data_IF_900158152400
#
_entry.id   IF_900158152400
#
_cell.length_a   1.000
_cell.length_b   1.000
_cell.length_c   1.000
_cell.angle_alpha   90.00
_cell.angle_beta   90.00
_cell.angle_gamma   90.00
#
_symmetry.space_group_name_H-M   'P 1'
#
loop_
_entity.id
_entity.type
_entity.pdbx_description
1 polymer ?
#
# COMPACT_ATOMS: atom_id res chain seq x y z
N UNK A 1 41.50 15.58 34.21
CA UNK A 1 41.60 14.13 33.02
C UNK A 1 40.15 14.48 32.07
N UNK A 2 40.09 14.99 30.67
CA UNK A 2 39.20 15.12 29.82
C UNK A 2 39.01 13.98 29.55
N UNK A 3 37.69 12.95 29.83
CA UNK A 3 37.15 12.04 28.95
C UNK A 3 37.27 12.37 27.56
N UNK A 4 37.44 12.51 26.50
CA UNK A 4 36.91 12.48 25.13
C UNK A 4 35.58 11.59 24.85
N UNK A 5 34.74 12.15 24.66
CA UNK A 5 33.33 11.19 24.59
C UNK A 5 33.65 10.67 22.93
N UNK A 6 33.86 8.96 22.18
CA UNK A 6 33.95 8.98 21.23
C UNK A 6 32.16 9.47 20.32
N UNK A 7 32.87 10.78 19.41
CA UNK A 7 31.82 11.19 18.42
C UNK A 7 31.70 10.19 17.45
N UNK A 8 30.73 9.37 18.33
CA UNK A 8 29.64 8.24 17.18
C UNK A 8 29.07 9.25 16.01
N UNK A 9 29.15 8.78 14.64
CA UNK A 9 28.63 9.47 13.59
C UNK A 9 27.48 9.51 13.78
N UNK A 10 26.28 10.52 14.75
CA UNK A 10 24.74 10.75 14.57
C UNK A 10 24.79 10.53 12.97
N UNK A 11 24.57 9.40 12.67
CA UNK A 11 23.81 9.27 11.22
C UNK A 11 23.04 9.77 11.28
N UNK A 12 22.18 11.04 11.29
CA UNK A 12 20.57 11.40 11.28
C UNK A 12 20.73 11.40 9.63
N UNK A 13 20.51 10.41 9.27
CA UNK A 13 19.65 10.71 7.74
C UNK A 13 18.66 10.05 8.35
N UNK A 14 17.70 10.67 8.44
CA UNK A 14 16.13 10.58 7.88
C UNK A 14 15.95 9.55 6.78
N UNK A 15 16.08 8.66 6.45
CA UNK A 15 16.04 8.12 5.35
C UNK A 15 14.39 8.01 5.31
N UNK A 16 14.08 8.55 4.05
CA UNK A 16 12.71 9.17 3.74
C UNK A 16 12.09 7.79 2.99
N UNK A 17 10.87 7.50 3.34
CA UNK A 17 10.10 7.64 4.51
C UNK A 17 10.85 7.24 5.66
N UNK A 18 10.90 7.35 6.67
CA UNK A 18 10.81 6.69 8.15
C UNK A 18 9.87 5.52 8.75
N UNK A 19 10.14 4.86 9.21
CA UNK A 19 9.56 3.28 9.81
C UNK A 19 8.05 4.19 10.31
N UNK A 20 7.89 4.85 10.73
CA UNK A 20 6.90 5.31 11.71
C UNK A 20 5.29 6.29 10.72
N UNK A 21 5.88 6.28 9.34
CA UNK A 21 5.54 6.82 8.56
C UNK A 21 4.74 5.04 7.68
N UNK A 22 5.81 4.25 7.45
CA UNK A 22 5.57 3.53 6.69
C UNK A 22 4.48 2.74 7.57
N UNK A 23 5.07 2.44 9.30
CA UNK A 23 3.69 1.81 10.00
C UNK A 23 2.21 2.54 9.60
N UNK A 24 2.30 3.88 10.06
CA UNK A 24 0.83 4.69 9.62
C UNK A 24 0.02 4.16 8.44
N UNK A 25 1.14 4.61 7.30
CA UNK A 25 0.54 4.21 6.21
C UNK A 25 -0.14 2.67 5.52
N UNK A 26 0.45 1.58 6.01
CA UNK A 26 -0.06 0.39 6.36
C UNK A 26 -0.93 -0.26 7.24
N UNK A 27 -1.22 0.15 8.35
CA UNK A 27 -2.42 0.61 9.25
C UNK A 27 -3.46 1.20 8.67
N UNK A 28 -3.39 2.21 7.78
CA UNK A 28 -4.12 2.86 6.54
C UNK A 28 -4.94 1.97 6.01
N UNK A 29 -3.76 0.97 4.69
CA UNK A 29 -4.43 0.21 4.08
C UNK A 29 -4.95 -1.12 4.84
N UNK A 30 -4.79 -1.93 6.19
CA UNK A 30 -5.41 -2.83 6.70
C UNK A 30 -7.27 -2.16 6.68
N UNK A 31 -6.85 -1.32 7.41
CA UNK A 31 -7.87 -0.29 7.74
C UNK A 31 -9.05 0.09 6.81
N UNK A 32 -8.52 0.56 5.54
CA UNK A 32 -9.47 0.71 4.48
C UNK A 32 -9.91 -0.70 3.55
N UNK A 33 -8.75 -1.52 3.72
CA UNK A 33 -9.36 -3.29 2.98
C UNK A 33 -10.36 -3.51 4.01
N UNK A 34 -10.41 -4.05 4.81
CA UNK A 34 -11.62 -4.36 5.62
C UNK A 34 -12.75 -3.38 5.60
N UNK A 35 -12.83 -2.32 5.35
CA UNK A 35 -13.81 -1.55 5.74
C UNK A 35 -14.35 -1.57 4.14
N UNK A 36 -13.68 -1.65 3.07
CA UNK A 36 -13.82 -1.90 1.34
C UNK A 36 -14.81 -3.24 1.89
N UNK A 37 -13.83 -4.27 2.30
CA UNK A 37 -14.21 -5.39 1.81
C UNK A 37 -15.68 -5.97 2.14
N UNK A 38 -15.62 -5.59 3.57
CA UNK A 38 -17.32 -5.60 4.26
C UNK A 38 -17.98 -4.93 3.70
N UNK A 39 -17.74 -3.96 2.59
CA UNK A 39 -18.67 -3.28 1.91
C UNK A 39 -18.74 -3.93 0.75
N UNK A 40 -17.92 -4.28 0.21
CA UNK A 40 -18.04 -5.13 -1.12
C UNK A 40 -18.94 -6.79 -0.88
N UNK A 41 -18.90 -7.10 0.31
CA UNK A 41 -19.46 -7.86 0.66
C UNK A 41 -21.14 -8.07 0.41
N UNK A 42 -21.42 -7.20 1.30
CA UNK A 42 -23.05 -6.91 2.01
C UNK A 42 -23.31 -5.29 1.01
N UNK A 43 -22.87 -4.52 1.25
CA UNK A 43 -23.46 -3.28 0.42
C UNK A 43 -23.25 -3.01 -0.76
N UNK A 44 -22.61 -3.77 -2.02
CA UNK A 44 -22.33 -3.60 -3.46
C UNK A 44 -23.26 -4.28 -4.07
N UNK A 45 -23.75 -6.15 -3.73
CA UNK A 45 -24.90 -6.85 -3.92
C UNK A 45 -26.17 -5.75 -3.88
N UNK A 46 -26.76 -6.02 -5.11
CA UNK A 46 -28.17 -5.76 -5.92
C UNK A 46 -28.07 -3.92 -5.71
N UNK A 47 -27.05 -3.31 -6.02
CA UNK A 47 -27.07 -2.13 -6.44
C UNK A 47 -26.99 -1.95 -8.50
N UNK A 48 -27.93 -1.09 -8.44
CA UNK A 48 -28.03 -1.02 -10.10
C UNK A 48 -26.83 -0.81 -11.16
N UNK A 49 -26.35 -1.55 -12.01
CA UNK A 49 -25.22 -1.03 -12.87
C UNK A 49 -24.02 -1.94 -11.86
N UNK A 50 -24.24 -2.51 -11.27
CA UNK A 50 -22.96 -3.72 -10.31
C UNK A 50 -22.75 -4.67 -11.19
N UNK A 51 -22.42 -5.56 -11.27
CA UNK A 51 -22.41 -6.85 -12.19
C UNK A 51 -21.27 -7.65 -10.79
N UNK A 52 -21.50 -9.20 -11.11
CA UNK A 52 -21.05 -10.05 -10.18
C UNK A 52 -19.11 -9.86 -10.52
N UNK A 53 -18.36 -9.53 -11.85
CA UNK A 53 -17.23 -9.08 -12.14
C UNK A 53 -17.09 -8.05 -11.30
N UNK A 54 -18.07 -6.93 -11.47
CA UNK A 54 -17.44 -5.68 -10.44
C UNK A 54 -17.36 -5.84 -8.69
N UNK A 55 -17.74 -6.78 -8.43
CA UNK A 55 -17.91 -7.44 -6.78
C UNK A 55 -16.87 -8.64 -6.66
N UNK A 56 -16.48 -9.03 -7.57
CA UNK A 56 -15.01 -9.84 -7.12
C UNK A 56 -13.92 -8.74 -7.11
N UNK A 57 -13.71 -8.24 -8.16
CA UNK A 57 -12.80 -6.94 -8.79
C UNK A 57 -12.38 -6.13 -7.65
N UNK A 58 -13.59 -5.53 -6.93
CA UNK A 58 -13.73 -4.68 -5.93
C UNK A 58 -13.34 -5.40 -4.19
N UNK A 59 -13.42 -7.14 -4.33
CA UNK A 59 -12.98 -7.81 -3.41
C UNK A 59 -11.16 -7.81 -3.20
N UNK A 60 -11.20 -8.40 -4.58
CA UNK A 60 -9.83 -8.41 -4.97
C UNK A 60 -8.58 -7.00 -4.68
N UNK A 61 -9.56 -5.72 -4.99
CA UNK A 61 -8.89 -4.67 -4.50
C UNK A 61 -8.82 -4.64 -3.03
N UNK A 62 -9.94 -4.70 -2.68
CA UNK A 62 -9.85 -4.65 -0.79
C UNK A 62 -8.94 -5.82 -0.07
N UNK A 63 -8.21 -7.35 -0.43
CA UNK A 63 -7.53 -7.70 -0.65
C UNK A 63 -6.16 -7.10 -0.64
N UNK A 64 -6.27 -6.84 -1.61
CA UNK A 64 -4.74 -6.05 -2.09
C UNK A 64 -4.37 -4.68 -1.10
N UNK A 65 -5.37 -4.28 -0.84
CA UNK A 65 -5.40 -2.78 0.34
C UNK A 65 -5.19 -3.81 1.07
N UNK A 66 -5.65 -4.91 2.03
CA UNK A 66 -4.99 -5.61 3.19
C UNK A 66 -3.35 -6.25 3.14
N UNK A 67 -3.27 -6.82 2.41
CA UNK A 67 -1.80 -7.22 2.12
C UNK A 67 -1.13 -6.11 1.47
N UNK A 68 -1.09 -5.26 0.86
CA UNK A 68 -0.10 -3.91 0.95
C UNK A 68 0.10 -3.33 2.43
N UNK A 69 -1.00 -3.24 3.14
CA UNK A 69 -1.06 -2.47 4.13
C UNK A 69 -0.46 -3.33 5.20
N UNK A 70 -0.71 -4.64 5.43
CA UNK A 70 0.44 -5.61 6.03
C UNK A 70 1.83 -6.14 5.96
N UNK A 71 1.97 -6.14 4.02
CA UNK A 71 3.06 -5.50 4.03
C UNK A 71 4.26 -4.57 4.30
N UNK A 72 3.41 -3.94 4.12
CA UNK A 72 4.19 -1.97 4.93
C UNK A 72 4.33 -1.88 6.24
N UNK A 73 3.21 -2.81 7.37
CA UNK A 73 4.18 -2.59 8.60
C UNK A 73 5.38 -3.72 8.58
N UNK A 74 4.84 -5.37 7.75
CA UNK A 74 6.16 -5.90 8.07
C UNK A 74 7.32 -5.08 8.12
N UNK A 75 7.55 -4.38 6.32
CA UNK A 75 8.89 -3.17 6.06
C UNK A 75 9.37 -2.69 7.14
N UNK A 76 8.44 -2.09 7.65
CA UNK A 76 8.33 -0.79 8.66
C UNK A 76 8.93 -1.41 10.29
N UNK A 77 8.62 -2.71 10.29
CA UNK A 77 9.81 -3.52 11.24
C UNK A 77 11.37 -3.95 11.01
N UNK A 78 11.26 -3.90 9.77
CA UNK A 78 12.54 -4.93 9.26
C UNK A 78 13.57 -4.00 10.26
N UNK A 79 14.89 -4.32 10.70
CA UNK A 79 15.47 -3.71 11.38
C UNK A 79 16.68 -2.77 10.19
N UNK A 80 17.08 -3.91 8.87
CA UNK A 80 17.21 -3.14 8.19
C UNK A 80 16.55 -2.32 6.70
N UNK A 81 15.49 -2.74 6.63
CA UNK A 81 14.85 -2.54 5.39
C UNK A 81 13.75 -1.57 5.94
N UNK A 82 13.35 -1.26 6.85
CA UNK A 82 12.11 -0.23 7.12
C UNK A 82 13.09 0.47 6.81
N UNK A 83 14.00 1.19 6.82
CA UNK A 83 14.60 2.62 5.66
C UNK A 83 15.11 2.69 4.16
N UNK A 84 14.36 1.56 3.86
CA UNK A 84 14.77 1.31 2.50
C UNK A 84 13.96 2.61 1.80
N UNK A 85 15.11 3.17 0.57
CA UNK A 85 14.66 4.33 0.18
C UNK A 85 13.43 3.78 -0.82
N UNK A 86 13.24 2.88 -1.55
CA UNK A 86 12.65 2.63 -2.85
C UNK A 86 11.44 1.33 -2.17
N UNK A 87 11.40 0.75 -1.40
CA UNK A 87 10.43 -0.46 -1.59
C UNK A 87 9.08 0.09 -0.66
N UNK A 88 9.35 0.65 0.39
CA UNK A 88 8.34 0.82 1.29
C UNK A 88 7.49 2.05 -0.17
N UNK A 89 7.68 3.12 -0.30
CA UNK A 89 7.03 4.27 -0.71
C UNK A 89 6.61 3.30 -2.49
N UNK A 90 7.44 2.60 -2.91
CA UNK A 90 6.72 1.98 -3.98
C UNK A 90 5.23 0.86 -3.28
N UNK A 91 5.54 -0.11 -2.99
CA UNK A 91 4.49 -0.77 -2.20
C UNK A 91 3.19 -0.02 -1.73
N UNK A 92 3.64 1.63 -1.38
CA UNK A 92 2.42 1.89 -0.61
C UNK A 92 1.36 3.00 -1.98
N UNK A 93 2.15 3.38 -2.97
CA UNK A 93 2.18 4.03 -4.04
C UNK A 93 1.32 3.06 -5.22
N UNK A 94 1.95 1.68 -5.29
CA UNK A 94 1.23 0.60 -6.35
C UNK A 94 -0.09 0.01 -5.89
N UNK A 95 -0.10 -0.13 -4.03
CA UNK A 95 -0.96 -0.24 -3.45
C UNK A 95 -2.25 0.69 -3.49
N UNK A 96 -2.03 2.11 -3.59
CA UNK A 96 -3.02 2.72 -3.62
C UNK A 96 -3.59 2.73 -5.40
N UNK A 97 -2.69 2.98 -6.25
CA UNK A 97 -2.92 3.36 -7.49
C UNK A 97 -3.57 1.94 -8.11
N UNK A 98 -3.19 0.42 -7.24
CA UNK A 98 -3.87 -0.37 -7.48
C UNK A 98 -5.40 -0.85 -6.90
N UNK A 99 -5.57 -0.72 -5.84
CA UNK A 99 -6.83 -1.43 -5.15
C UNK A 99 -7.47 0.09 -5.34
N UNK A 100 -7.04 2.00 -5.18
CA UNK A 100 -8.15 2.63 -5.25
C UNK A 100 -8.13 2.59 -6.82
N UNK A 101 -7.49 2.64 -7.61
CA UNK A 101 -8.41 2.82 -9.20
C UNK A 101 -9.60 1.56 -9.46
N UNK A 102 -9.66 0.42 -8.91
CA UNK A 102 -10.60 -0.58 -8.99
C UNK A 102 -11.65 0.14 -8.15
N UNK A 103 -11.37 0.10 -7.06
CA UNK A 103 -12.70 1.11 -6.38
C UNK A 103 -13.19 1.98 -6.61
N UNK A 104 -12.64 2.61 -7.62
CA UNK A 104 -13.18 4.34 -8.17
C UNK A 104 -13.37 3.63 -9.40
N UNK A 105 -13.32 2.97 -10.03
CA UNK A 105 -14.17 1.84 -10.83
C UNK A 105 -15.28 1.42 -10.85
N UNK A 106 -15.26 0.40 -9.82
CA UNK A 106 -16.35 0.04 -9.64
C UNK A 106 -17.76 1.04 -8.73
N UNK A 107 -17.42 2.23 -8.23
CA UNK A 107 -18.27 2.77 -7.99
C UNK A 107 -18.83 4.06 -8.74
N UNK A 108 -17.90 4.34 -9.20
CA UNK A 108 -18.09 4.94 -10.83
C UNK A 108 -17.48 5.13 -11.97
N UNK A 109 -18.66 3.81 -13.05
CA UNK A 109 -18.28 3.63 -14.37
C UNK A 109 -17.68 4.91 -15.32
N UNK A 110 -17.82 5.90 -15.06
CA UNK A 110 -17.67 7.41 -15.97
C UNK A 110 -16.40 7.64 -15.99
N UNK A 111 -15.53 6.94 -14.94
CA UNK A 111 -14.00 7.00 -14.48
C UNK A 111 -13.00 5.53 -15.54
N UNK A 112 -13.44 5.60 -16.27
CA UNK A 112 -12.89 4.54 -17.29
C UNK A 112 -11.49 5.00 -17.59
N UNK A 113 -11.32 5.71 -17.23
CA UNK A 113 -9.64 6.66 -18.06
C UNK A 113 -8.80 5.83 -16.90
N UNK A 114 -9.28 5.53 -15.69
CA UNK A 114 -8.44 4.78 -14.66
C UNK A 114 -7.87 3.55 -14.88
N UNK A 115 -8.53 2.82 -16.08
CA UNK A 115 -8.47 1.52 -16.80
C UNK A 115 -6.80 0.95 -16.55
N UNK A 116 -6.15 1.78 -17.29
CA UNK A 116 -4.27 1.23 -17.24
C UNK A 116 -4.05 2.10 -16.02
N UNK A 117 -4.14 2.58 -15.04
CA UNK A 117 -3.86 2.65 -13.71
C UNK A 117 -3.36 1.62 -12.73
N UNK A 118 -4.37 0.85 -12.89
CA UNK A 118 -4.49 -0.64 -12.16
C UNK A 118 -3.11 -1.42 -12.57
N UNK A 119 -2.32 -1.73 -13.54
CA UNK A 119 -1.74 -2.47 -14.04
C UNK A 119 -0.38 -1.62 -13.94
N UNK A 120 -0.01 0.20 -13.96
CA UNK A 120 0.60 0.74 -13.74
C UNK A 120 0.65 0.33 -11.67
N UNK A 121 0.25 0.24 -11.34
CA UNK A 121 -0.28 -0.07 -9.79
C UNK A 121 0.88 -1.04 -9.52
N UNK A 122 0.44 -2.34 -10.21
CA UNK A 122 1.21 -3.32 -10.30
C UNK A 122 2.52 -3.11 -10.38
N UNK A 123 3.33 -2.86 -11.43
CA UNK A 123 4.55 -2.63 -11.96
C UNK A 123 5.42 -1.98 -10.56
N UNK A 124 4.59 -0.74 -9.69
CA UNK A 124 5.32 -1.13 -8.50
C UNK A 124 5.38 -1.27 -7.63
N UNK A 125 4.18 -2.65 -7.08
CA UNK A 125 4.41 -3.74 -6.32
C UNK A 125 5.29 -4.69 -6.74
N UNK A 126 5.42 -5.22 -7.57
CA UNK A 126 6.25 -5.65 -8.33
C UNK A 126 8.08 -5.21 -8.08
N UNK A 127 7.97 -3.81 -8.36
CA UNK A 127 9.58 -2.88 -8.40
C UNK A 127 9.92 -2.77 -6.49
N UNK A 128 8.68 -2.53 -5.94
CA UNK A 128 8.88 -2.67 -4.66
C UNK A 128 9.19 -3.91 -3.96
N UNK A 129 8.78 -4.96 -3.97
CA UNK A 129 9.28 -6.24 -3.83
C UNK A 129 10.49 -6.74 -4.07
N UNK A 130 10.76 -6.74 -5.25
CA UNK A 130 11.72 -7.25 -5.97
C UNK A 130 12.75 -6.24 -5.72
N UNK A 131 13.15 -4.94 -5.39
CA UNK A 131 14.21 -4.31 -4.56
C UNK A 131 14.66 -4.84 -3.15
N UNK A 132 13.40 -5.29 -2.40
CA UNK A 132 13.73 -5.93 -0.88
C UNK A 132 14.35 -7.53 -1.23
N UNK A 133 14.52 -7.96 -1.94
CA UNK A 133 15.00 -9.24 -2.37
C UNK A 133 16.44 -8.75 -2.87
N UNK A 134 17.41 -7.91 -3.10
CA UNK A 134 17.97 -7.48 -3.75
C UNK A 134 19.06 -6.36 -2.96
#
# INVERSE_FOLDING_TARGET
MSQSEPLLPRRNMRAFPGPGLLWRTGAIFVTAGVITGAFGAHGLKGRPGITPDKIQAFQTAAHYAVFNGLGLLLVSMHPRFAFHPFAGPAIAAGGLLFSGSIFALTLNNKLKVLGPVTPLGGVFLIAGYLSLAI
#
